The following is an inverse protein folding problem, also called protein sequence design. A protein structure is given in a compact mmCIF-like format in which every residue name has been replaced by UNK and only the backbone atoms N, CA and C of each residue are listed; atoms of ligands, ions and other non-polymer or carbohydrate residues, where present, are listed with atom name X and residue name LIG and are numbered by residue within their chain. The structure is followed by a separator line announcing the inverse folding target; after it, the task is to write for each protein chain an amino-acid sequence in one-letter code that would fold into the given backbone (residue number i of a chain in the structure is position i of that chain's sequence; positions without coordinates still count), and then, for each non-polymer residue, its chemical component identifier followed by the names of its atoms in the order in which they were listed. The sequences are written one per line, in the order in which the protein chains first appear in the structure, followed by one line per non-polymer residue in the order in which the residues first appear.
data_IF_212976339210
#
_entry.id   IF_212976339210
#
_cell.length_a   1.000
_cell.length_b   1.000
_cell.length_c   1.000
_cell.angle_alpha   90.00
_cell.angle_beta   90.00
_cell.angle_gamma   90.00
#
_symmetry.space_group_name_H-M   'P 1'
#
loop_
_entity.id
_entity.type
_entity.pdbx_description
1 polymer ?
#
# COMPACT_ATOMS: atom_id res chain seq x y z
N UNK A 1 7.63 14.47 -4.05
CA UNK A 1 6.27 15.34 -4.12
C UNK A 1 5.35 13.89 -4.43
N UNK A 2 4.29 12.77 -3.65
CA UNK A 2 3.83 11.77 -4.13
C UNK A 2 2.71 12.04 -4.96
N UNK A 3 2.35 12.38 -5.91
CA UNK A 3 1.47 12.81 -6.70
C UNK A 3 0.52 14.41 -5.69
N UNK A 4 0.02 14.84 -6.95
CA UNK A 4 -1.46 15.59 -6.45
C UNK A 4 -2.52 15.16 -6.11
N UNK A 5 -2.48 14.11 -5.49
CA UNK A 5 -3.72 13.35 -5.18
C UNK A 5 -3.77 12.28 -4.08
N UNK A 6 -2.52 12.16 -3.69
CA UNK A 6 -2.03 11.51 -2.29
C UNK A 6 -1.80 12.30 -1.15
N UNK A 7 -2.46 12.57 0.27
CA UNK A 7 -1.94 12.95 1.33
C UNK A 7 -2.09 11.90 2.56
N UNK A 8 -0.90 12.56 3.17
CA UNK A 8 -0.55 11.85 4.44
C UNK A 8 -1.06 12.53 5.39
N UNK A 9 -1.97 12.13 6.98
CA UNK A 9 -1.67 13.04 7.58
C UNK A 9 -1.30 11.99 8.91
N UNK A 10 -0.41 13.08 10.13
CA UNK A 10 -0.45 12.59 11.46
C UNK A 10 -1.59 12.34 12.64
N UNK A 11 -2.62 11.29 12.60
CA UNK A 11 -3.64 11.69 13.12
C UNK A 11 -3.54 11.06 14.30
N UNK A 12 -2.01 10.97 15.26
CA UNK A 12 -1.62 10.71 16.23
C UNK A 12 -0.64 9.97 17.34
N UNK A 13 0.34 10.27 18.31
CA UNK A 13 1.19 9.46 18.36
C UNK A 13 0.76 8.81 19.79
N UNK A 14 0.38 7.42 20.48
CA UNK A 14 0.79 7.01 21.86
C UNK A 14 1.79 5.71 21.67
N UNK A 15 2.37 6.75 22.93
CA UNK A 15 4.17 5.77 22.72
C UNK A 15 5.02 5.96 21.92
N UNK A 16 5.04 4.70 21.13
CA UNK A 16 6.19 4.55 19.74
C UNK A 16 5.32 3.80 18.82
N UNK A 17 4.04 3.94 18.94
CA UNK A 17 2.66 3.92 17.73
C UNK A 17 2.71 5.58 17.47
N UNK A 18 2.62 4.88 15.89
CA UNK A 18 1.70 6.28 15.07
C UNK A 18 0.56 5.87 14.51
N UNK A 19 -0.08 6.52 14.37
CA UNK A 19 -1.24 6.92 13.44
C UNK A 19 -1.48 7.44 12.02
N UNK A 20 -1.36 6.64 11.27
CA UNK A 20 -1.24 7.35 9.92
C UNK A 20 -2.80 7.57 9.34
N UNK A 21 -3.06 8.43 8.83
CA UNK A 21 -4.21 8.94 7.63
C UNK A 21 -3.95 8.43 6.09
N UNK A 22 -4.42 7.95 5.54
CA UNK A 22 -3.98 8.15 3.95
C UNK A 22 -5.26 8.58 2.63
N UNK A 23 -5.06 9.44 2.46
CA UNK A 23 -6.18 10.00 1.29
C UNK A 23 -5.69 9.94 0.33
N UNK A 24 -5.96 8.99 -0.60
CA UNK A 24 -5.39 8.72 -1.99
C UNK A 24 -7.44 8.30 -2.76
N UNK A 25 -7.14 8.31 -4.46
CA UNK A 25 -7.89 8.13 -5.51
C UNK A 25 -8.55 6.63 -4.73
N UNK A 26 -9.30 6.11 -5.51
CA UNK A 26 -9.91 4.82 -5.12
C UNK A 26 -9.67 3.62 -5.98
N UNK A 27 -8.85 4.04 -7.52
CA UNK A 27 -8.22 3.30 -8.13
C UNK A 27 -6.72 3.33 -7.93
N UNK A 28 -5.86 3.99 -6.83
CA UNK A 28 -4.84 3.57 -5.87
C UNK A 28 -4.95 2.69 -5.27
N UNK A 29 -3.93 1.74 -5.08
CA UNK A 29 -4.31 0.48 -4.28
C UNK A 29 -3.47 0.78 -3.22
N UNK A 30 -3.58 0.99 -1.59
CA UNK A 30 -2.72 1.48 -0.21
C UNK A 30 -2.77 0.60 0.61
N UNK A 31 -1.84 -0.27 0.38
CA UNK A 31 -0.97 -1.41 1.23
C UNK A 31 -0.33 -1.07 2.60
N UNK A 32 0.18 -1.93 3.38
CA UNK A 32 0.92 -1.90 4.44
C UNK A 32 1.98 -2.63 3.31
N UNK A 33 3.55 -1.95 3.79
CA UNK A 33 4.32 -2.60 3.24
C UNK A 33 4.85 -4.50 3.32
N UNK A 34 4.69 -5.14 4.35
CA UNK A 34 4.94 -5.98 4.27
C UNK A 34 3.44 -6.79 3.87
N UNK A 35 2.59 -6.61 3.58
CA UNK A 35 1.29 -7.09 3.10
C UNK A 35 1.61 -6.96 1.34
N UNK A 36 1.94 -5.98 0.99
CA UNK A 36 2.62 -5.89 -0.72
C UNK A 36 3.38 -6.62 -1.02
N UNK A 37 4.64 -6.77 -0.10
CA UNK A 37 5.80 -7.90 -0.32
C UNK A 37 5.82 -9.33 0.00
N UNK A 38 4.18 -9.60 0.79
CA UNK A 38 4.02 -10.89 0.44
C UNK A 38 3.32 -11.34 -0.87
N UNK A 39 2.43 -9.83 -1.28
CA UNK A 39 1.47 -10.37 -2.56
C UNK A 39 2.33 -10.30 -3.50
N UNK A 40 3.09 -9.48 -3.54
CA UNK A 40 4.02 -9.56 -4.78
C UNK A 40 4.67 -10.73 -4.73
N UNK A 41 5.79 -11.57 -3.61
CA UNK A 41 6.02 -12.78 -3.62
C UNK A 41 5.67 -13.78 -3.99
N UNK A 42 4.16 -13.80 -4.29
CA UNK A 42 3.51 -14.79 -4.34
C UNK A 42 2.56 -14.88 -5.80
N UNK A 43 3.01 -13.84 -6.67
CA UNK A 43 2.86 -13.54 -7.40
C UNK A 43 3.94 -13.33 -8.28
N UNK A 44 5.17 -13.14 -8.16
CA UNK A 44 6.18 -13.56 -8.80
C UNK A 44 6.57 -14.82 -8.59
N UNK A 45 5.66 -15.78 -7.89
CA UNK A 45 6.12 -17.51 -7.97
C UNK A 45 5.19 -17.63 -8.66
N UNK A 46 4.10 -17.49 -8.83
CA UNK A 46 2.67 -17.63 -9.81
C UNK A 46 3.04 -17.25 -11.56
N UNK A 47 3.65 -18.32 -12.43
CA UNK A 47 4.41 -18.11 -13.41
C UNK A 47 2.78 -17.89 -13.86
N UNK A 48 2.73 -16.73 -14.84
CA UNK A 48 1.63 -15.77 -15.46
C UNK A 48 0.38 -16.65 -16.51
N UNK A 49 -0.36 -17.62 -15.92
CA UNK A 49 -1.03 -18.33 -16.78
C UNK A 49 -1.68 -17.42 -18.15
N UNK A 50 -0.77 -17.29 -19.03
CA UNK A 50 -1.48 -16.78 -20.30
C UNK A 50 -2.20 -17.71 -20.91
N UNK A 51 -3.23 -17.91 -20.72
CA UNK A 51 -4.46 -18.55 -21.42
C UNK A 51 -4.69 -18.05 -22.78
N UNK A 52 -3.65 -19.17 -23.91
CA UNK A 52 -4.28 -18.44 -25.07
C UNK A 52 -5.29 -19.14 -25.87
#
# INVERSE_FOLDING_TARGET
MIGDDVAITVLGVKGNQVRIGIKAPKDTPVHREEIFERIRRENEALPAVVNG
#
